data_IF_834617227387
#
_entry.id   IF_834617227387
#
_cell.length_a   1.000
_cell.length_b   1.000
_cell.length_c   1.000
_cell.angle_alpha   90.00
_cell.angle_beta   90.00
_cell.angle_gamma   90.00
#
_symmetry.space_group_name_H-M   'P 1'
#
loop_
_entity.id
_entity.type
_entity.pdbx_description
1 polymer ?
#
# COMPACT_ATOMS: atom_id res chain seq x y z
N UNK A 1 -44.84 28.66 -12.11
CA UNK A 1 -44.00 30.03 -10.74
C UNK A 1 -42.70 30.14 -11.71
N UNK A 2 -42.22 32.13 -12.20
CA UNK A 2 -41.50 32.05 -12.73
C UNK A 2 -40.09 31.87 -12.03
N UNK A 3 -39.49 31.19 -12.31
CA UNK A 3 -38.03 31.31 -12.15
C UNK A 3 -37.46 32.97 -11.90
N UNK A 4 -37.51 33.74 -11.10
CA UNK A 4 -36.34 35.01 -11.22
C UNK A 4 -35.07 34.30 -11.61
N UNK A 5 -35.05 35.25 -12.31
CA UNK A 5 -33.46 35.19 -12.89
C UNK A 5 -32.44 35.15 -12.11
N UNK A 6 -31.55 34.35 -12.36
CA UNK A 6 -30.31 34.73 -11.09
C UNK A 6 -29.61 36.02 -11.03
N UNK A 7 -29.80 36.89 -12.59
CA UNK A 7 -29.33 38.19 -12.15
C UNK A 7 -29.87 39.28 -11.13
N UNK A 8 -30.90 38.79 -10.10
CA UNK A 8 -30.57 39.48 -8.95
C UNK A 8 -30.09 39.20 -7.65
N UNK A 9 -29.24 38.82 -7.80
CA UNK A 9 -28.61 38.12 -6.05
C UNK A 9 -27.14 38.39 -5.79
N UNK A 10 -26.43 38.31 -7.79
CA UNK A 10 -25.08 38.36 -7.66
C UNK A 10 -24.99 39.35 -8.50
N UNK A 11 -24.58 40.96 -8.22
CA UNK A 11 -24.91 41.70 -9.38
C UNK A 11 -23.03 42.45 -9.75
N UNK A 12 -22.16 41.72 -9.70
CA UNK A 12 -20.98 41.61 -9.21
C UNK A 12 -19.75 40.59 -9.58
N UNK A 13 -19.08 40.41 -10.17
CA UNK A 13 -17.17 39.75 -10.76
C UNK A 13 -17.28 39.11 -9.56
N UNK A 14 -16.69 40.02 -8.33
CA UNK A 14 -16.22 39.93 -6.99
C UNK A 14 -17.47 38.48 -6.50
N UNK A 15 -18.40 38.85 -6.53
CA UNK A 15 -19.50 38.38 -5.51
C UNK A 15 -19.65 36.37 -6.44
N UNK A 16 -19.92 36.58 -7.53
CA UNK A 16 -19.84 35.50 -8.72
C UNK A 16 -18.56 34.66 -8.10
N UNK A 17 -17.36 35.29 -8.23
CA UNK A 17 -15.73 34.31 -8.02
C UNK A 17 -15.94 34.15 -6.64
N UNK A 18 -16.50 34.84 -5.41
CA UNK A 18 -16.50 34.25 -4.23
C UNK A 18 -17.71 32.96 -3.95
N UNK A 19 -19.01 32.85 -4.88
CA UNK A 19 -19.75 31.78 -4.89
C UNK A 19 -19.08 30.34 -5.76
N UNK A 20 -18.52 31.01 -6.73
CA UNK A 20 -18.04 29.51 -7.26
C UNK A 20 -16.61 28.95 -6.47
N UNK A 21 -15.80 29.98 -5.39
CA UNK A 21 -14.90 29.88 -4.57
C UNK A 21 -15.23 28.82 -3.48
N UNK A 22 -16.96 29.19 -2.77
CA UNK A 22 -17.86 28.10 -1.91
C UNK A 22 -17.55 27.04 -2.39
N UNK A 23 -18.78 27.09 -3.72
CA UNK A 23 -18.88 25.69 -3.95
C UNK A 23 -17.37 24.89 -3.93
N UNK A 24 -16.88 25.43 -4.79
CA UNK A 24 -15.30 24.97 -5.00
C UNK A 24 -15.09 23.84 -3.44
N UNK A 25 -14.88 25.40 -2.38
CA UNK A 25 -13.83 24.77 -1.50
C UNK A 25 -14.55 23.55 -0.58
N UNK A 26 -16.04 23.39 -0.65
CA UNK A 26 -16.98 22.27 -0.40
C UNK A 26 -17.28 20.93 -0.98
N UNK A 27 -16.97 21.23 -2.76
CA UNK A 27 -16.74 20.26 -3.34
C UNK A 27 -15.39 19.47 -2.53
N UNK A 28 -14.50 20.59 -2.88
CA UNK A 28 -12.79 19.89 -2.46
C UNK A 28 -13.12 18.69 -1.50
N UNK A 29 -13.87 19.74 -0.30
CA UNK A 29 -13.85 18.97 1.31
C UNK A 29 -14.37 17.43 0.85
N UNK A 30 -15.52 17.44 0.30
CA UNK A 30 -16.02 16.39 -0.16
C UNK A 30 -15.52 15.39 -0.46
N UNK A 31 -14.85 15.52 -1.32
CA UNK A 31 -14.25 14.44 -2.32
C UNK A 31 -12.90 14.16 -1.50
N UNK A 32 -12.07 14.98 -1.07
CA UNK A 32 -11.07 14.89 -0.08
C UNK A 32 -11.83 13.62 1.52
N UNK A 33 -13.07 14.19 1.89
CA UNK A 33 -13.95 12.95 3.04
C UNK A 33 -14.07 11.57 2.32
N UNK A 34 -14.77 12.34 0.87
CA UNK A 34 -14.88 10.22 0.25
C UNK A 34 -14.01 9.67 0.07
N UNK A 35 -12.51 9.99 -0.49
CA UNK A 35 -11.23 9.29 -0.41
C UNK A 35 -11.00 8.59 1.26
N UNK A 36 -11.01 9.85 2.00
CA UNK A 36 -10.34 9.33 3.43
C UNK A 36 -11.37 8.36 4.08
N UNK A 37 -12.74 8.00 3.45
CA UNK A 37 -13.82 6.98 3.48
C UNK A 37 -13.57 5.88 3.58
N UNK A 38 -13.28 5.94 1.95
CA UNK A 38 -12.65 4.70 0.96
C UNK A 38 -10.78 3.78 1.31
N UNK A 39 -10.00 4.53 2.07
CA UNK A 39 -8.87 4.05 2.60
C UNK A 39 -9.45 4.16 3.89
N UNK A 40 -10.29 4.83 4.89
CA UNK A 40 -10.27 4.02 6.00
C UNK A 40 -11.37 2.44 6.01
N UNK A 41 -12.50 2.58 4.69
CA UNK A 41 -12.94 1.00 4.36
C UNK A 41 -11.85 0.02 4.45
N UNK A 42 -11.53 0.68 3.64
CA UNK A 42 -10.38 -0.67 2.57
C UNK A 42 -9.17 -0.81 4.27
N UNK A 43 -8.58 -0.09 4.84
CA UNK A 43 -7.84 -0.47 6.31
C UNK A 43 -8.61 -1.57 7.09
N UNK A 44 -10.29 -1.65 7.58
CA UNK A 44 -11.02 -2.04 8.27
C UNK A 44 -11.43 -3.83 7.68
N UNK A 45 -11.58 -3.54 6.39
CA UNK A 45 -11.81 -4.47 6.01
C UNK A 45 -10.42 -5.84 5.53
N UNK A 46 -9.47 -5.09 5.72
CA UNK A 46 -7.79 -5.53 5.57
C UNK A 46 -7.00 -5.89 6.68
N UNK A 47 -7.64 -5.43 7.89
CA UNK A 47 -7.13 -5.41 9.11
C UNK A 47 -6.92 -6.74 9.66
N UNK A 48 -5.91 -7.52 10.08
CA UNK A 48 -6.12 -8.82 11.14
C UNK A 48 -5.34 -10.06 9.87
N UNK A 49 -5.81 -9.73 8.58
CA UNK A 49 -5.32 -10.70 7.68
C UNK A 49 -3.67 -11.42 7.71
N UNK A 50 -3.32 -12.19 8.18
CA UNK A 50 -2.34 -13.33 8.69
C UNK A 50 -1.45 -13.13 6.69
N UNK A 51 -0.13 -12.22 7.09
CA UNK A 51 0.63 -12.46 5.58
C UNK A 51 1.63 -14.06 6.05
N UNK A 52 1.96 -14.19 7.14
CA UNK A 52 3.03 -15.24 7.58
C UNK A 52 2.25 -16.68 7.84
N UNK A 53 2.37 -17.23 7.03
CA UNK A 53 1.61 -18.85 7.59
C UNK A 53 2.87 -19.93 8.42
N UNK A 54 2.61 -20.20 9.55
CA UNK A 54 3.44 -21.23 10.26
C UNK A 54 3.58 -22.22 9.37
N UNK A 55 4.46 -22.52 9.49
CA UNK A 55 5.50 -23.56 8.57
C UNK A 55 5.66 -24.80 9.29
N UNK A 56 4.27 -25.80 9.36
CA UNK A 56 4.37 -27.11 10.23
C UNK A 56 5.04 -28.18 9.29
N UNK A 57 6.17 -28.50 9.79
CA UNK A 57 6.51 -29.74 8.84
C UNK A 57 6.02 -30.94 9.26
N UNK A 58 5.30 -31.87 8.02
CA UNK A 58 4.41 -32.72 8.33
C UNK A 58 5.04 -34.08 9.37
N UNK A 59 4.63 -34.64 10.32
CA UNK A 59 5.06 -35.97 10.46
C UNK A 59 6.20 -36.71 9.78
N UNK A 60 5.59 -37.52 8.69
CA UNK A 60 5.76 -38.18 7.67
C UNK A 60 7.71 -37.64 7.52
N UNK A 61 7.72 -36.36 6.86
CA UNK A 61 8.90 -36.04 6.61
C UNK A 61 9.62 -35.74 7.78
N UNK A 62 9.52 -35.78 9.03
CA UNK A 62 10.06 -35.76 10.49
C UNK A 62 10.54 -37.17 10.61
N UNK A 63 9.77 -38.06 10.81
CA UNK A 63 10.59 -39.84 10.89
C UNK A 63 11.13 -40.15 9.62
N UNK A 64 10.60 -39.76 8.00
CA UNK A 64 11.45 -40.22 7.53
C UNK A 64 13.21 -39.86 7.57
N UNK A 65 13.48 -38.31 7.83
CA UNK A 65 14.36 -38.15 7.62
C UNK A 65 15.60 -38.54 8.91
N UNK A 66 14.49 -38.68 10.16
CA UNK A 66 15.47 -39.43 11.48
C UNK A 66 15.63 -40.97 11.01
N UNK A 67 14.66 -41.63 10.30
CA UNK A 67 15.17 -42.97 9.89
C UNK A 67 16.09 -43.12 8.75
N UNK A 68 16.18 -42.19 7.85
CA UNK A 68 17.69 -41.89 7.32
C UNK A 68 18.85 -41.63 7.53
N UNK A 69 18.59 -40.50 9.20
CA UNK A 69 19.76 -40.35 9.51
C UNK A 69 20.57 -41.28 10.73
N UNK A 70 19.30 -42.00 11.02
CA UNK A 70 20.02 -43.15 11.72
C UNK A 70 20.96 -44.17 10.61
N UNK A 71 20.34 -44.47 9.50
CA UNK A 71 20.94 -45.51 8.41
C UNK A 71 22.23 -44.53 8.15
N UNK A 72 22.65 -43.60 8.14
CA UNK A 72 23.63 -42.95 7.67
C UNK A 72 24.00 -42.78 8.63
N UNK A 73 24.06 -42.93 10.07
CA UNK A 73 25.07 -42.69 11.26
C UNK A 73 25.82 -44.62 11.09
N UNK A 74 24.70 -45.36 11.00
CA UNK A 74 25.96 -46.96 10.75
C UNK A 74 26.60 -47.30 9.53
N UNK A 75 26.33 -46.76 8.40
CA UNK A 75 27.08 -46.65 7.44
C UNK A 75 27.94 -45.98 7.36
N UNK A 76 28.85 -44.66 8.35
CA UNK A 76 29.63 -44.01 8.80
C UNK A 76 30.25 -44.28 9.77
N UNK A 77 29.42 -45.20 10.81
CA UNK A 77 30.48 -46.07 11.63
C UNK A 77 31.12 -47.40 11.02
N UNK A 78 30.47 -47.82 10.19
CA UNK A 78 30.99 -49.45 9.33
C UNK A 78 32.12 -48.61 8.85
N UNK A 79 32.09 -47.31 8.11
CA UNK A 79 33.35 -46.92 6.91
C UNK A 79 34.53 -46.37 8.34
N UNK A 80 34.32 -45.81 9.42
CA UNK A 80 35.49 -45.45 10.47
C UNK A 80 35.87 -47.01 11.01
N UNK A 81 35.12 -47.92 11.26
CA UNK A 81 35.94 -49.58 11.42
C UNK A 81 36.63 -49.82 10.44
N UNK A 82 36.42 -49.31 8.87
CA UNK A 82 37.00 -50.35 7.91
C UNK A 82 38.11 -49.62 8.10
N UNK A 83 38.43 -48.74 7.89
CA UNK A 83 39.64 -47.25 7.74
C UNK A 83 40.32 -47.52 9.19
N UNK A 84 39.67 -48.12 10.52
CA UNK A 84 40.73 -48.33 11.59
C UNK A 84 41.47 -50.21 11.43
N UNK A 85 41.05 -50.93 10.60
CA UNK A 85 41.31 -51.90 10.20
C UNK A 85 42.47 -52.21 9.05
N UNK A 86 42.18 -51.02 8.05
CA UNK A 86 43.31 -50.81 7.29
C UNK A 86 44.81 -49.79 7.69
N UNK A 87 44.30 -49.10 8.92
CA UNK A 87 45.55 -48.57 9.63
C UNK A 87 46.28 -49.31 10.48
N UNK A 88 45.68 -50.54 10.96
CA UNK A 88 46.59 -51.58 11.59
C UNK A 88 46.66 -52.58 10.59
N UNK A 89 46.53 -52.70 9.52
CA UNK A 89 46.87 -53.55 8.38
C UNK A 89 48.32 -53.03 7.87
N UNK A 90 48.47 -51.44 7.70
CA UNK A 90 49.42 -50.91 7.20
C UNK A 90 49.95 -50.63 8.57
N UNK A 91 50.47 -50.63 9.76
CA UNK A 91 51.13 -50.37 11.05
C UNK A 91 51.65 -51.44 10.83
N UNK A 92 51.07 -53.19 10.87
CA UNK A 92 51.50 -54.19 11.02
C UNK A 92 52.29 -54.84 9.82
N UNK A 93 52.58 -54.28 8.83
CA UNK A 93 53.06 -54.11 7.73
C UNK A 93 54.38 -53.47 7.49
N UNK A 94 54.52 -52.05 8.59
CA UNK A 94 55.53 -51.79 8.76
C UNK A 94 56.40 -52.06 9.95
N UNK A 95 55.90 -52.77 10.78
CA UNK A 95 56.52 -53.79 12.07
C UNK A 95 57.60 -54.92 11.42
N UNK A 96 56.92 -55.74 10.59
CA UNK A 96 56.93 -56.82 10.85
C UNK A 96 58.08 -57.27 9.16
N UNK A 97 58.14 -56.51 7.94
CA UNK A 97 58.74 -56.71 6.64
C UNK A 97 60.45 -55.91 6.80
N UNK A 98 61.03 -56.73 6.73
CA UNK A 98 62.84 -56.37 6.01
C UNK A 98 62.92 -55.89 5.14
N UNK A 99 61.80 -55.81 3.76
CA UNK A 99 62.26 -56.06 2.71
C UNK A 99 61.34 -54.89 1.77
N UNK A 100 61.90 -53.84 0.55
CA UNK A 100 61.23 -52.80 -0.07
C UNK A 100 59.73 -53.07 -0.72
N UNK A 101 59.24 -54.56 -0.41
CA UNK A 101 57.60 -54.69 -0.72
C UNK A 101 56.73 -53.72 -0.16
N UNK A 102 57.15 -52.94 1.30
CA UNK A 102 56.23 -51.91 1.87
C UNK A 102 55.90 -51.37 1.50
N UNK A 103 56.80 -50.69 0.65
CA UNK A 103 56.44 -49.37 -0.43
C UNK A 103 55.68 -49.07 -1.14
N UNK A 104 55.04 -50.28 -2.17
CA UNK A 104 54.46 -50.41 -3.19
C UNK A 104 53.01 -50.86 -2.29
N UNK A 105 52.56 -51.99 -1.49
CA UNK A 105 51.36 -51.99 -0.80
C UNK A 105 50.77 -51.19 0.11
N UNK A 106 51.69 -50.39 0.69
CA UNK A 106 51.67 -49.29 1.51
C UNK A 106 50.57 -48.30 0.72
N UNK A 107 51.32 -47.61 -0.26
CA UNK A 107 51.10 -46.71 -1.02
C UNK A 107 49.46 -47.20 -1.64
N UNK A 108 49.79 -48.54 -1.92
CA UNK A 108 47.91 -48.64 -2.62
C UNK A 108 47.06 -48.97 -0.97
N UNK A 109 47.50 -49.03 -0.04
CA UNK A 109 46.59 -48.90 1.22
C UNK A 109 45.78 -47.57 1.62
N UNK A 110 47.49 -46.76 1.66
CA UNK A 110 46.61 -45.42 1.34
C UNK A 110 45.94 -44.54 0.94
N UNK A 111 45.93 -44.82 -0.59
CA UNK A 111 45.37 -44.16 -1.62
C UNK A 111 43.91 -45.03 -1.30
N UNK A 112 43.25 -46.09 -1.26
CA UNK A 112 42.37 -46.75 -0.91
C UNK A 112 41.65 -46.04 0.76
N UNK A 113 42.51 -45.67 1.30
CA UNK A 113 42.11 -44.76 2.79
C UNK A 113 41.79 -43.56 2.09
N UNK A 114 42.52 -42.85 1.45
CA UNK A 114 42.27 -41.61 1.07
C UNK A 114 40.94 -41.51 0.68
N UNK A 115 40.51 -42.49 -0.72
CA UNK A 115 39.58 -42.62 -1.31
C UNK A 115 37.70 -42.58 -0.51
N UNK A 116 38.41 -43.32 1.21
CA UNK A 116 37.05 -43.77 1.68
C UNK A 116 36.93 -42.78 2.41
N UNK A 117 38.05 -41.82 3.25
CA UNK A 117 37.93 -40.77 4.11
C UNK A 117 37.42 -39.44 3.51
N UNK A 118 38.02 -39.50 2.42
CA UNK A 118 37.59 -37.49 1.86
C UNK A 118 36.08 -37.63 1.38
N UNK A 119 35.15 -38.47 0.31
CA UNK A 119 33.89 -39.06 0.67
C UNK A 119 32.94 -38.41 1.73
N UNK A 120 33.24 -39.19 2.91
CA UNK A 120 32.83 -39.09 4.12
C UNK A 120 32.71 -37.98 4.95
N UNK A 121 33.62 -37.37 5.05
CA UNK A 121 34.27 -35.98 5.50
C UNK A 121 33.76 -34.80 4.79
N UNK A 122 33.51 -34.76 3.45
CA UNK A 122 32.26 -34.15 2.63
C UNK A 122 31.10 -34.52 2.73
N UNK A 123 30.89 -35.96 2.87
CA UNK A 123 29.14 -35.95 3.56
C UNK A 123 28.91 -35.48 4.97
N UNK A 124 29.92 -35.73 5.88
CA UNK A 124 29.04 -35.22 6.88
C UNK A 124 29.30 -33.19 7.10
N UNK A 125 29.92 -32.54 6.32
CA UNK A 125 29.96 -31.44 6.19
C UNK A 125 28.60 -31.00 5.65
N UNK A 126 28.17 -31.40 4.21
CA UNK A 126 26.89 -31.53 3.87
C UNK A 126 25.98 -31.41 4.86
N UNK A 127 25.60 -32.24 5.88
CA UNK A 127 24.50 -32.28 6.63
C UNK A 127 24.84 -31.81 7.54
N UNK A 128 25.72 -31.35 8.04
CA UNK A 128 25.96 -30.30 9.36
C UNK A 128 25.10 -28.99 8.61
N UNK A 129 25.65 -29.03 7.00
CA UNK A 129 25.24 -27.49 6.81
C UNK A 129 23.82 -27.27 6.40
N UNK A 130 22.95 -28.55 5.87
CA UNK A 130 21.76 -28.55 5.81
C UNK A 130 20.95 -28.53 7.05
N UNK A 131 21.48 -29.59 8.24
CA UNK A 131 20.74 -29.23 9.21
C UNK A 131 20.39 -27.63 9.91
N UNK A 132 22.02 -26.88 9.91
CA UNK A 132 22.05 -25.44 10.12
C UNK A 132 20.98 -24.95 9.09
N UNK A 133 21.17 -24.67 8.23
CA UNK A 133 20.29 -23.86 7.40
C UNK A 133 18.43 -24.30 7.94
N UNK A 134 18.41 -26.00 8.16
CA UNK A 134 16.80 -25.75 8.62
C UNK A 134 16.57 -25.15 9.52
N UNK A 135 17.56 -25.41 10.88
CA UNK A 135 17.12 -24.84 12.28
C UNK A 135 16.92 -23.23 11.31
N UNK A 136 17.81 -22.40 10.95
CA UNK A 136 17.86 -21.03 10.90
C UNK A 136 16.22 -20.63 10.28
N UNK A 137 16.11 -21.40 8.79
CA UNK A 137 14.71 -21.01 8.46
C UNK A 137 13.35 -21.11 9.16
N UNK A 138 13.41 -22.38 9.80
CA UNK A 138 12.28 -22.86 11.33
C UNK A 138 12.49 -21.64 12.20
N UNK A 139 13.39 -21.17 12.55
CA UNK A 139 13.53 -20.07 13.80
C UNK A 139 13.10 -18.80 12.98
N UNK A 140 13.72 -18.44 11.28
CA UNK A 140 13.35 -17.28 11.00
C UNK A 140 11.71 -17.37 10.61
N UNK A 141 11.06 -18.35 10.10
CA UNK A 141 9.61 -18.49 10.23
C UNK A 141 8.86 -18.11 11.38
N UNK A 142 9.66 -18.94 12.70
CA UNK A 142 8.86 -18.78 13.85
C UNK A 142 8.73 -16.91 13.77
N UNK A 143 10.13 -16.43 13.98
CA UNK A 143 9.85 -14.66 14.38
C UNK A 143 8.89 -14.53 13.02
N UNK A 144 8.93 -14.35 11.84
CA UNK A 144 8.36 -13.54 11.07
C UNK A 144 6.75 -14.36 11.33
N UNK A 145 6.18 -15.16 12.08
CA UNK A 145 5.27 -15.49 12.46
C UNK A 145 4.39 -14.21 13.76
N UNK A 146 5.56 -14.60 14.54
CA UNK A 146 4.99 -13.78 16.07
C UNK A 146 5.36 -12.25 15.65
N UNK A 147 5.99 -11.77 14.79
CA UNK A 147 5.86 -10.33 13.95
C UNK A 147 4.64 -9.87 13.78
N UNK A 148 4.43 -10.98 12.97
CA UNK A 148 2.86 -10.89 12.11
C UNK A 148 1.81 -11.01 13.08
N UNK A 149 1.99 -11.86 14.61
CA UNK A 149 1.15 -11.76 15.16
C UNK A 149 0.96 -10.49 16.04
N UNK A 150 2.22 -9.93 16.32
CA UNK A 150 2.23 -8.45 16.77
C UNK A 150 1.78 -7.37 16.17
N UNK A 151 1.81 -7.17 15.27
CA UNK A 151 1.03 -6.63 14.14
C UNK A 151 -0.03 -7.08 13.58
N UNK A 152 -0.79 -7.72 13.81
CA UNK A 152 -1.86 -8.16 13.49
C UNK A 152 -2.88 -7.51 15.24
N UNK A 153 -2.23 -7.79 16.22
CA UNK A 153 -3.10 -7.12 17.62
C UNK A 153 -2.73 -5.53 17.09
N UNK A 154 -1.94 -4.93 16.72
CA UNK A 154 -1.82 -3.71 16.60
C UNK A 154 -2.84 -3.13 15.16
N UNK A 155 -2.36 -3.80 14.47
CA UNK A 155 -4.09 -3.44 13.34
C UNK A 155 -5.12 -3.26 14.18
N UNK A 156 -6.05 -4.79 15.01
CA UNK A 156 -6.85 -4.63 15.71
C UNK A 156 -7.56 -3.62 16.32
N UNK A 157 -5.99 -3.56 16.99
CA UNK A 157 -6.12 -2.01 18.11
C UNK A 157 -7.01 -0.54 17.88
N UNK A 158 -6.69 -0.32 16.48
CA UNK A 158 -7.11 0.75 15.70
C UNK A 158 -8.51 0.77 14.85
N UNK A 159 -8.77 -0.70 14.66
CA UNK A 159 -9.48 -1.05 14.33
C UNK A 159 -11.29 -0.20 14.57
N UNK A 160 -11.29 0.08 15.92
CA UNK A 160 -12.25 1.14 16.59
C UNK A 160 -12.14 2.62 16.57
N UNK A 161 -11.27 3.05 16.14
CA UNK A 161 -10.67 4.64 15.88
C UNK A 161 -10.55 4.33 14.10
N UNK A 162 -10.46 3.45 13.56
CA UNK A 162 -10.75 3.45 12.17
C UNK A 162 -12.24 3.48 11.88
N UNK A 163 -13.30 2.85 12.60
CA UNK A 163 -14.92 2.84 12.53
C UNK A 163 -15.40 4.03 12.99
N UNK A 164 -14.13 5.37 14.05
CA UNK A 164 -14.93 6.27 14.24
C UNK A 164 -14.59 7.13 13.44
N UNK A 165 -13.88 7.60 12.42
CA UNK A 165 -13.36 8.74 11.88
C UNK A 165 -14.47 8.44 10.70
N UNK A 166 -14.17 7.43 10.29
CA UNK A 166 -15.08 6.58 8.81
C UNK A 166 -16.25 7.02 9.17
N UNK A 167 -16.95 6.68 10.23
CA UNK A 167 -18.65 7.61 10.46
C UNK A 167 -18.27 9.34 10.79
N UNK A 168 -17.43 10.00 11.22
CA UNK A 168 -17.28 11.17 11.20
C UNK A 168 -17.04 12.16 9.52
N UNK A 169 -16.15 11.13 8.85
CA UNK A 169 -16.29 11.66 7.64
C UNK A 169 -17.67 11.38 6.80
N UNK A 170 -18.33 10.16 6.93
CA UNK A 170 -19.80 10.00 6.68
C UNK A 170 -20.37 10.96 6.94
N UNK A 171 -20.59 11.59 7.97
CA UNK A 171 -21.33 12.44 8.89
C UNK A 171 -21.34 14.08 7.83
N UNK A 172 -19.54 14.36 7.93
CA UNK A 172 -19.39 15.28 6.96
C UNK A 172 -19.13 15.27 5.60
N UNK A 173 -19.80 14.15 5.10
CA UNK A 173 -19.73 14.16 3.60
C UNK A 173 -21.55 14.48 3.18
N UNK A 174 -22.20 14.17 4.19
CA UNK A 174 -23.38 14.27 3.81
C UNK A 174 -24.12 15.94 4.63
N UNK A 175 -22.79 16.35 5.29
CA UNK A 175 -23.14 17.83 5.54
C UNK A 175 -22.91 18.94 4.27
N UNK A 176 -21.91 18.27 3.95
CA UNK A 176 -21.52 18.82 2.22
C UNK A 176 -22.35 19.13 1.60
N UNK A 177 -23.08 17.82 0.92
CA UNK A 177 -23.98 17.70 0.10
C UNK A 177 -25.06 18.50 0.25
N UNK A 178 -25.89 18.23 1.45
CA UNK A 178 -26.68 19.46 2.15
C UNK A 178 -26.12 20.82 1.48
N UNK A 179 -25.38 21.49 1.67
CA UNK A 179 -24.92 22.38 1.72
C UNK A 179 -24.26 23.06 0.16
N UNK A 180 -24.05 22.00 -0.60
CA UNK A 180 -23.79 22.04 -1.86
C UNK A 180 -25.17 22.09 -2.57
N UNK A 181 -26.28 21.80 -2.27
CA UNK A 181 -27.74 21.17 -2.72
C UNK A 181 -28.15 22.63 -2.34
N UNK A 182 -27.88 23.09 -1.27
CA UNK A 182 -28.28 24.69 -1.36
C UNK A 182 -27.95 25.37 -2.08
N UNK A 183 -26.39 26.06 -1.63
CA UNK A 183 -25.60 26.93 -2.77
C UNK A 183 -26.32 26.82 -4.28
N UNK A 184 -26.54 25.50 -4.86
CA UNK A 184 -26.61 25.44 -6.02
C UNK A 184 -28.32 25.48 -6.48
N UNK A 185 -29.30 25.48 -5.24
CA UNK A 185 -30.57 26.03 -5.29
C UNK A 185 -30.60 27.30 -5.38
N UNK A 186 -28.86 27.86 -4.76
CA UNK A 186 -29.42 29.88 -5.59
C UNK A 186 -29.48 30.11 -6.57
N UNK A 187 -29.57 29.23 -8.54
CA UNK A 187 -29.77 29.34 -9.06
C UNK A 187 -28.52 29.72 -9.90
N UNK A 188 -27.45 30.22 -9.51
CA UNK A 188 -26.51 31.06 -10.60
C UNK A 188 -26.36 30.43 -11.25
N UNK A 189 -25.84 28.69 -10.80
CA UNK A 189 -24.97 27.82 -12.04
C UNK A 189 -26.17 27.05 -12.55
N UNK A 190 -26.34 27.16 -13.88
CA UNK A 190 -27.27 25.94 -15.14
C UNK A 190 -26.89 24.90 -14.54
N UNK A 191 -27.93 23.90 -14.42
CA UNK A 191 -28.00 22.58 -13.91
C UNK A 191 -26.84 21.23 -14.84
N UNK A 192 -27.01 21.72 -15.57
CA UNK A 192 -25.70 20.92 -16.24
C UNK A 192 -24.28 21.31 -15.63
N UNK A 193 -23.97 22.27 -15.13
CA UNK A 193 -22.38 22.69 -14.70
C UNK A 193 -22.41 22.74 -12.92
N UNK A 194 -23.58 21.56 -12.65
CA UNK A 194 -23.83 21.16 -11.33
C UNK A 194 -22.18 20.17 -10.90
N UNK A 195 -21.31 20.48 -11.11
CA UNK A 195 -20.05 19.29 -11.25
C UNK A 195 -19.13 20.21 -10.79
N UNK A 196 -18.10 18.87 -9.69
CA UNK A 196 -17.44 19.65 -9.29
C UNK A 196 -15.77 19.92 -10.39
N UNK A 197 -15.96 19.05 -11.28
CA UNK A 197 -14.67 19.40 -12.24
C UNK A 197 -15.07 20.63 -12.75
N UNK A 198 -16.42 20.63 -13.41
CA UNK A 198 -16.75 21.66 -14.09
C UNK A 198 -16.99 23.05 -13.33
N UNK A 199 -17.18 23.18 -12.23
CA UNK A 199 -16.64 24.61 -11.29
C UNK A 199 -15.76 24.74 -11.23
N UNK A 200 -14.56 23.91 -10.82
CA UNK A 200 -13.11 24.33 -10.72
C UNK A 200 -12.57 24.90 -11.68
N UNK A 201 -13.28 24.39 -12.94
CA UNK A 201 -12.78 25.27 -14.10
C UNK A 201 -13.43 26.26 -14.55
N UNK A 202 -14.28 26.64 -14.23
CA UNK A 202 -15.43 28.00 -14.27
C UNK A 202 -14.81 28.93 -13.30
N UNK A 203 -14.75 28.09 -12.15
CA UNK A 203 -13.56 29.21 -11.44
C UNK A 203 -12.35 30.02 -11.58
N UNK A 204 -11.42 28.69 -12.27
CA UNK A 204 -10.29 28.73 -12.71
C UNK A 204 -10.36 29.98 -13.71
N UNK A 205 -11.37 29.93 -14.76
CA UNK A 205 -11.23 31.10 -15.48
C UNK A 205 -11.71 32.46 -15.31
N UNK A 206 -12.53 32.47 -14.21
CA UNK A 206 -12.64 33.66 -13.78
C UNK A 206 -11.51 34.20 -13.21
N UNK A 207 -10.87 33.63 -11.93
CA UNK A 207 -9.56 33.90 -11.50
C UNK A 207 -8.74 34.65 -12.20
N UNK A 208 -8.03 33.71 -12.88
CA UNK A 208 -7.33 33.90 -14.39
C UNK A 208 -7.46 34.92 -15.66
N UNK A 209 -8.61 35.77 -14.73
CA UNK A 209 -9.26 36.81 -16.34
C UNK A 209 -9.28 35.98 -17.14
N UNK A 210 -9.36 35.20 -17.83
CA UNK A 210 -9.75 34.58 -19.14
C UNK A 210 -11.58 34.64 -19.35
N UNK A 211 -12.07 34.57 -18.56
CA UNK A 211 -14.14 35.35 -18.40
C UNK A 211 -14.40 36.12 -17.39
N UNK A 212 -14.82 37.09 -17.65
CA UNK A 212 -15.63 37.66 -16.25
C UNK A 212 -17.07 37.28 -16.16
N UNK A 213 -17.56 36.65 -16.94
CA UNK A 213 -19.29 36.15 -16.29
C UNK A 213 -19.18 34.50 -16.94
N UNK A 214 -20.37 34.02 -16.50
CA UNK A 214 -20.63 32.33 -16.48
C UNK A 214 -21.00 32.52 -17.99
N UNK A 215 -21.93 33.62 -18.62
CA UNK A 215 -22.81 33.81 -19.83
C UNK A 215 -22.20 34.44 -21.08
N UNK A 216 -22.42 34.53 -22.28
CA UNK A 216 -22.15 35.23 -23.37
C UNK A 216 -21.14 34.64 -24.05
N UNK A 217 -20.88 35.43 -25.15
CA UNK A 217 -19.70 35.02 -26.02
C UNK A 217 -18.53 34.25 -25.60
N UNK A 218 -17.81 35.43 -24.49
CA UNK A 218 -16.91 35.10 -24.30
C UNK A 218 -16.80 34.57 -22.70
N UNK A 219 -18.05 34.42 -22.12
CA UNK A 219 -18.35 33.53 -21.00
C UNK A 219 -17.82 32.19 -21.17
N UNK A 220 -17.69 31.58 -19.47
CA UNK A 220 -16.79 30.44 -19.25
C UNK A 220 -17.87 29.28 -19.37
N UNK A 221 -18.82 29.56 -19.97
CA UNK A 221 -19.88 28.10 -20.36
C UNK A 221 -19.35 27.82 -21.90
N UNK A 222 -19.39 28.80 -22.74
CA UNK A 222 -18.96 28.55 -23.90
C UNK A 222 -17.40 28.01 -23.99
N UNK A 223 -16.42 28.74 -22.89
CA UNK A 223 -14.80 27.98 -23.13
C UNK A 223 -14.79 26.62 -22.71
N UNK A 224 -15.70 26.39 -21.31
CA UNK A 224 -15.77 25.38 -20.87
C UNK A 224 -16.36 24.08 -22.01
N UNK A 225 -17.22 24.58 -22.54
CA UNK A 225 -17.35 23.28 -23.68
C UNK A 225 -16.47 23.56 -24.94
N UNK A 226 -15.78 24.40 -25.39
CA UNK A 226 -14.85 24.58 -26.56
C UNK A 226 -13.91 23.53 -26.05
N UNK A 227 -13.32 23.98 -25.01
CA UNK A 227 -12.20 23.20 -24.04
C UNK A 227 -12.34 21.54 -24.01
N UNK A 228 -13.69 21.43 -23.61
CA UNK A 228 -14.18 19.71 -23.37
C UNK A 228 -14.18 18.95 -24.95
N UNK A 229 -14.55 19.98 -26.28
CA UNK A 229 -15.15 19.47 -27.43
C UNK A 229 -13.52 19.04 -27.56
N UNK A 230 -12.90 19.70 -27.44
CA UNK A 230 -10.70 19.86 -27.80
C UNK A 230 -10.40 19.02 -27.35
N UNK A 231 -11.04 18.07 -26.47
CA UNK A 231 -9.79 17.16 -24.98
C UNK A 231 -9.10 17.90 -24.44
N UNK A 232 -9.02 19.07 -24.26
CA UNK A 232 -7.98 19.88 -23.60
C UNK A 232 -8.36 19.51 -21.70
N UNK A 233 -10.10 19.81 -21.83
CA UNK A 233 -10.27 19.04 -20.30
C UNK A 233 -10.68 18.03 -20.03
N UNK A 234 -9.88 16.84 -19.00
CA UNK A 234 -11.00 15.86 -18.56
C UNK A 234 -12.10 16.25 -17.74
N UNK A 235 -13.74 15.50 -18.14
CA UNK A 235 -14.86 16.04 -17.67
C UNK A 235 -14.47 15.04 -16.61
N UNK A 236 -14.25 13.69 -16.52
CA UNK A 236 -14.35 12.51 -15.80
C UNK A 236 -13.52 12.31 -14.23
N UNK A 237 -14.05 12.80 -13.20
CA UNK A 237 -12.66 12.49 -12.16
C UNK A 237 -12.02 11.28 -11.92
N UNK A 238 -12.52 10.12 -12.55
CA UNK A 238 -11.79 8.47 -12.42
C UNK A 238 -11.21 8.79 -13.21
N UNK A 239 -11.19 9.60 -14.48
CA UNK A 239 -9.79 9.35 -15.72
C UNK A 239 -8.77 10.27 -15.17
N UNK A 240 -9.72 11.92 -14.43
CA UNK A 240 -8.12 12.69 -14.05
C UNK A 240 -7.26 11.87 -12.97
N UNK A 241 -7.91 11.30 -12.01
CA UNK A 241 -7.32 10.54 -10.72
C UNK A 241 -6.25 9.71 -10.98
N UNK A 242 -6.60 9.13 -12.83
CA UNK A 242 -5.40 8.14 -13.07
C UNK A 242 -4.35 9.22 -13.90
N UNK A 243 -4.74 9.67 -14.16
CA UNK A 243 -3.49 11.00 -15.46
C UNK A 243 -3.16 12.01 -14.81
N UNK A 244 -3.40 12.43 -13.48
CA UNK A 244 -2.81 13.95 -13.21
C UNK A 244 -1.89 14.52 -13.84
N UNK A 245 -0.77 14.22 -14.07
CA UNK A 245 0.10 14.46 -15.18
C UNK A 245 -0.48 15.45 -16.01
N UNK A 246 -1.68 14.69 -16.71
CA UNK A 246 -1.94 15.24 -18.05
C UNK A 246 -2.91 16.32 -18.07
N UNK A 247 -3.74 16.45 -16.68
CA UNK A 247 -4.46 17.73 -16.48
C UNK A 247 -3.19 19.03 -15.00
N UNK A 248 -2.29 18.94 -15.55
CA UNK A 248 -1.61 20.24 -14.22
C UNK A 248 -1.76 20.83 -15.24
N UNK A 249 -1.52 21.27 -16.43
CA UNK A 249 -1.25 22.59 -17.12
C UNK A 249 -2.38 23.41 -17.38
N UNK A 250 -3.65 22.10 -17.24
CA UNK A 250 -5.21 22.93 -18.06
C UNK A 250 -6.17 23.12 -16.99
N UNK A 251 -6.02 22.53 -15.78
CA UNK A 251 -6.96 21.79 -15.01
C UNK A 251 -6.06 22.12 -13.74
N UNK A 252 -5.85 23.50 -13.59
CA UNK A 252 -4.87 23.58 -12.34
C UNK A 252 -5.56 23.20 -11.11
N UNK A 253 -6.89 23.77 -10.74
CA UNK A 253 -7.49 24.04 -9.39
C UNK A 253 -7.92 22.17 -9.15
N UNK A 254 -8.63 21.70 -9.78
CA UNK A 254 -9.21 20.33 -9.68
C UNK A 254 -7.74 19.57 -9.45
N UNK A 255 -6.65 19.54 -10.15
CA UNK A 255 -5.11 18.80 -9.75
C UNK A 255 -4.60 19.27 -8.34
N UNK A 256 -5.04 20.30 -8.15
CA UNK A 256 -4.78 20.93 -6.40
C UNK A 256 -5.35 20.29 -5.45
N UNK A 257 -7.06 19.89 -5.60
CA UNK A 257 -7.88 19.56 -4.61
C UNK A 257 -7.60 17.96 -4.84
N UNK A 258 -7.25 17.13 -5.62
CA UNK A 258 -7.07 15.91 -5.51
C UNK A 258 -5.50 15.66 -4.86
N UNK A 259 -4.54 16.55 -4.95
CA UNK A 259 -3.33 16.76 -4.81
C UNK A 259 -3.72 17.07 -2.87
N UNK A 260 -4.36 17.61 -2.40
CA UNK A 260 -4.71 17.73 -0.77
C UNK A 260 -5.72 16.80 -0.34
N UNK A 261 -6.57 15.87 -1.04
CA UNK A 261 -7.03 14.84 -0.77
C UNK A 261 -6.03 13.75 -0.35
N UNK A 262 -5.24 13.15 -1.51
CA UNK A 262 -3.95 12.49 -1.35
C UNK A 262 -2.97 13.05 -0.76
N UNK A 263 -2.99 14.14 0.26
CA UNK A 263 -2.09 15.03 1.42
C UNK A 263 -3.07 13.90 2.86
N UNK A 264 -4.03 14.81 2.83
CA UNK A 264 -4.89 13.75 3.68
C UNK A 264 -5.19 12.59 3.38
N UNK A 265 -5.42 11.26 2.70
CA UNK A 265 -4.78 10.10 2.75
C UNK A 265 -3.21 9.63 3.55
N UNK A 266 -2.41 10.53 3.21
CA UNK A 266 -1.31 9.97 3.73
C UNK A 266 -1.49 10.07 5.62
N UNK A 267 -1.95 10.94 5.74
CA UNK A 267 -2.45 11.83 7.31
C UNK A 267 -3.12 10.62 7.76
N UNK A 268 -4.44 9.56 7.54
CA UNK A 268 -5.22 8.86 7.88
C UNK A 268 -4.88 7.96 8.30
N UNK A 269 -3.58 7.90 8.78
CA UNK A 269 -3.05 6.92 10.10
C UNK A 269 -2.72 7.85 11.34
N UNK A 270 -2.68 9.33 11.10
CA UNK A 270 -2.65 9.92 12.30
C UNK A 270 -4.44 10.47 12.71
N UNK A 271 -5.07 9.55 14.00
CA UNK A 271 -5.85 10.01 14.41
C UNK A 271 -6.85 11.11 14.28
N UNK A 272 -5.97 11.96 14.60
CA UNK A 272 -5.36 13.56 14.96
C UNK A 272 -6.05 14.40 14.20
N UNK A 273 -5.00 14.16 12.91
CA UNK A 273 -4.88 14.99 11.91
C UNK A 273 -6.29 14.60 11.13
N UNK A 274 -6.99 13.80 11.26
CA UNK A 274 -8.55 13.23 10.06
C UNK A 274 -9.50 14.40 11.19
N UNK A 275 -9.35 13.95 12.60
CA UNK A 275 -10.44 14.48 13.38
C UNK A 275 -10.36 16.22 13.53
N UNK A 276 -9.32 16.75 13.08
CA UNK A 276 -8.52 18.35 12.65
C UNK A 276 -9.11 18.65 11.91
N UNK A 277 -9.37 17.99 10.87
CA UNK A 277 -9.51 18.21 9.39
C UNK A 277 -11.32 18.14 9.23
N UNK A 278 -12.24 17.07 9.96
CA UNK A 278 -13.17 17.20 10.02
C UNK A 278 -14.00 18.02 10.85
N UNK A 279 -13.23 18.68 12.06
CA UNK A 279 -13.77 20.16 12.60
C UNK A 279 -12.94 21.57 11.73
N UNK A 280 -11.96 21.19 10.98
CA UNK A 280 -11.94 22.29 9.67
C UNK A 280 -13.25 22.88 9.12
N UNK A 281 -14.03 21.42 8.27
CA UNK A 281 -14.57 21.16 7.52
C UNK A 281 -16.25 21.78 7.76
N UNK A 282 -16.29 21.16 9.08
CA UNK A 282 -17.73 21.89 9.78
C UNK A 282 -17.74 23.46 9.86
N UNK A 283 -16.18 23.90 10.28
CA UNK A 283 -16.23 25.18 10.77
C UNK A 283 -16.68 26.09 9.26
N UNK A 284 -15.53 25.78 8.40
CA UNK A 284 -15.80 25.74 6.77
C UNK A 284 -17.24 26.08 6.17
N UNK A 285 -17.55 25.07 6.09
CA UNK A 285 -19.22 25.04 5.84
C UNK A 285 -19.89 25.53 6.61
N UNK A 286 -20.08 26.34 7.88
CA UNK A 286 -20.81 26.70 8.63
C UNK A 286 -20.67 28.25 8.04
N UNK A 287 -19.40 28.30 7.89
CA UNK A 287 -19.31 30.05 7.35
C UNK A 287 -19.74 30.25 6.13
N UNK A 288 -19.54 29.40 5.12
CA UNK A 288 -20.07 29.72 3.82
C UNK A 288 -21.06 29.48 3.50
N UNK A 289 -22.41 28.33 4.14
CA UNK A 289 -23.69 27.90 4.45
C UNK A 289 -24.59 29.84 5.29
N UNK A 290 -23.58 30.38 6.27
CA UNK A 290 -24.29 31.57 6.72
C UNK A 290 -24.11 32.50 5.80
N UNK A 291 -22.87 33.36 5.16
CA UNK A 291 -23.08 33.91 3.50
C UNK A 291 -24.30 34.13 3.39
N UNK A 292 -24.72 32.90 2.69
CA UNK A 292 -25.80 33.01 1.76
C UNK A 292 -27.52 32.91 2.32
N UNK A 293 -27.77 32.99 3.90
CA UNK A 293 -28.75 32.42 4.37
C UNK A 293 -29.04 33.38 5.60
N UNK A 294 -27.86 34.26 6.09
CA UNK A 294 -27.99 34.91 7.19
C UNK A 294 -27.07 36.37 7.26
#
# INVERSE_FOLDING_TARGET
>A
MLVKCADELIDDKEQLQQYLKDIYTIETERYSLQEAEEELKYRIENAGQAQVQERVESYYTYYFKEYLGNLKFAFILGIGVTALVFTILILMDFLTNDAPYWIGTGIGKITILIAIVLPTVKFIQSERKEVGEYEVRKENNRKAVEEDKVRIENELAEVPNYKKNMNECRKNIVDCEEKLQKLYDVGVLFPKYREFVCVSQLLEYLLSGRCEDLTGYTGAYNLYEQELRMNIIIAELELISEELDAIKENQYMIYNAICQANYLLREVKDNTAIATYNTEVIATNMMIYNRYYY
#
